data_IF_216424421978
#
_entry.id   IF_216424421978
#
_cell.length_a   1.000
_cell.length_b   1.000
_cell.length_c   1.000
_cell.angle_alpha   90.00
_cell.angle_beta   90.00
_cell.angle_gamma   90.00
#
_symmetry.space_group_name_H-M   'P 1'
#
loop_
_entity.id
_entity.type
_entity.pdbx_description
1 polymer ?
#
# COMPACT_ATOMS: atom_id res chain seq x y z
N UNK A 1 11.77 4.36 -11.47
CA UNK A 1 12.68 5.26 -10.44
C UNK A 1 13.47 5.98 -11.76
N UNK A 2 14.25 6.63 -11.84
CA UNK A 2 15.75 7.15 -12.31
C UNK A 2 16.76 8.10 -11.19
N UNK A 3 17.46 8.00 -12.42
CA UNK A 3 18.35 9.18 -11.73
C UNK A 3 18.90 10.09 -12.12
N UNK A 4 18.47 11.45 -11.09
CA UNK A 4 18.73 12.73 -11.50
C UNK A 4 20.39 13.14 -10.91
N UNK A 5 21.32 13.89 -11.71
CA UNK A 5 21.95 14.22 -11.38
C UNK A 5 22.15 16.40 -10.86
N UNK A 6 22.58 16.62 -9.98
CA UNK A 6 22.59 17.74 -9.84
C UNK A 6 23.88 18.57 -9.50
N UNK A 7 24.19 19.17 -10.12
CA UNK A 7 25.73 19.51 -10.26
C UNK A 7 25.87 21.10 -10.33
N UNK A 8 26.30 21.81 -9.46
CA UNK A 8 26.16 23.47 -9.01
C UNK A 8 25.74 24.33 -9.86
N UNK A 9 23.87 23.56 -9.37
CA UNK A 9 22.65 24.34 -10.27
C UNK A 9 22.63 25.51 -9.24
N UNK A 10 22.55 26.83 -9.90
CA UNK A 10 21.77 28.14 -9.35
C UNK A 10 20.69 28.35 -9.26
N UNK A 11 20.31 28.38 -7.92
CA UNK A 11 18.72 28.74 -7.87
C UNK A 11 18.66 30.13 -7.48
N UNK A 12 17.91 30.89 -7.64
CA UNK A 12 17.22 31.84 -7.09
C UNK A 12 16.24 32.01 -5.71
N UNK A 13 16.63 32.78 -4.87
CA UNK A 13 16.60 32.70 -3.30
C UNK A 13 14.91 32.62 -3.57
N UNK A 14 14.65 33.41 -4.10
CA UNK A 14 12.99 33.46 -4.25
C UNK A 14 12.57 31.95 -4.67
N UNK A 15 12.78 30.48 -5.06
CA UNK A 15 12.59 29.55 -4.88
C UNK A 15 12.74 28.68 -3.63
N UNK A 16 13.26 28.86 -3.04
CA UNK A 16 13.26 28.40 -1.52
C UNK A 16 11.82 28.78 -0.87
N UNK A 17 11.75 27.39 -0.31
CA UNK A 17 10.77 26.76 0.21
C UNK A 17 11.05 26.63 2.10
N UNK A 18 10.21 27.63 2.70
CA UNK A 18 10.42 28.05 4.16
C UNK A 18 11.42 28.29 4.53
N UNK A 19 11.89 28.39 5.82
CA UNK A 19 13.23 28.19 6.42
C UNK A 19 14.84 27.82 6.35
N UNK A 20 15.47 28.20 6.34
CA UNK A 20 16.73 27.68 6.17
C UNK A 20 17.22 26.79 7.46
N UNK A 21 17.94 25.70 6.83
CA UNK A 21 17.81 24.13 8.06
C UNK A 21 16.88 23.59 8.21
N UNK A 22 15.02 23.69 7.83
CA UNK A 22 14.30 23.19 8.34
C UNK A 22 13.47 22.21 7.00
N UNK A 23 14.27 22.12 5.90
CA UNK A 23 13.81 21.01 5.00
C UNK A 23 13.84 19.65 5.64
N UNK A 24 14.42 19.13 5.98
CA UNK A 24 14.39 17.93 6.83
C UNK A 24 12.62 17.61 8.03
N UNK A 25 12.66 18.91 8.60
CA UNK A 25 11.12 18.68 9.01
C UNK A 25 10.18 19.05 8.50
N UNK A 26 9.85 19.72 7.39
CA UNK A 26 9.08 19.64 6.27
C UNK A 26 8.84 18.52 5.51
N UNK A 27 9.74 17.69 5.47
CA UNK A 27 9.63 16.56 4.81
C UNK A 27 9.25 15.79 6.04
N UNK A 28 9.49 15.60 6.79
CA UNK A 28 8.97 14.66 7.90
C UNK A 28 7.31 15.30 8.15
N UNK A 29 7.11 16.10 7.90
CA UNK A 29 5.48 16.35 8.13
C UNK A 29 4.59 16.19 6.92
N UNK A 30 4.90 16.22 5.96
CA UNK A 30 4.87 15.96 4.85
C UNK A 30 4.40 13.76 3.96
N UNK A 31 5.39 13.71 5.20
CA UNK A 31 5.84 12.36 4.75
C UNK A 31 4.35 11.43 5.38
N UNK A 32 3.50 11.84 6.18
CA UNK A 32 2.15 11.63 6.98
C UNK A 32 1.23 11.56 6.13
N UNK A 33 1.14 12.78 5.23
CA UNK A 33 0.23 13.03 4.34
C UNK A 33 0.77 11.69 3.08
N UNK A 34 2.04 11.50 2.62
CA UNK A 34 1.81 10.76 1.50
C UNK A 34 1.40 9.34 2.34
N UNK A 35 1.83 8.74 3.23
CA UNK A 35 1.63 7.69 4.31
C UNK A 35 0.14 6.91 4.16
N UNK A 36 -0.81 8.70 4.42
CA UNK A 36 -1.94 8.26 3.95
C UNK A 36 -2.78 8.04 2.71
N UNK A 37 -1.90 9.30 1.85
CA UNK A 37 -2.01 8.54 0.36
C UNK A 37 -2.16 7.46 -0.41
N UNK A 38 -0.90 6.76 -0.11
CA UNK A 38 -0.39 5.26 -0.28
C UNK A 38 -1.29 4.23 0.57
N UNK A 39 -1.72 4.64 1.40
CA UNK A 39 -2.84 3.72 1.83
C UNK A 39 -4.07 3.79 1.05
N UNK A 40 -4.20 5.08 0.72
CA UNK A 40 -5.76 5.26 0.59
C UNK A 40 -6.26 4.96 -0.95
N UNK A 41 -5.24 5.01 -2.14
CA UNK A 41 -4.95 5.21 -2.91
C UNK A 41 -4.85 3.84 -3.63
N UNK A 42 -4.66 2.61 -2.49
CA UNK A 42 -4.44 1.46 -2.59
C UNK A 42 -5.87 0.30 -2.64
N UNK A 43 -6.85 1.14 -1.79
CA UNK A 43 -8.25 0.25 -1.22
C UNK A 43 -9.07 0.13 -3.18
N UNK A 44 -8.89 0.73 -3.61
CA UNK A 44 -10.06 0.61 -4.94
C UNK A 44 -9.18 -0.55 -5.81
N UNK A 45 -7.69 -0.38 -6.15
CA UNK A 45 -7.65 -1.29 -6.98
C UNK A 45 -7.33 -2.76 -6.42
N UNK A 46 -7.10 -2.88 -4.92
CA UNK A 46 -7.32 -3.95 -4.62
C UNK A 46 -8.72 -4.59 -4.22
N UNK A 47 -9.60 -3.53 -4.48
CA UNK A 47 -11.19 -4.20 -4.16
C UNK A 47 -10.83 -4.99 -5.64
N UNK A 48 -11.06 -4.07 -6.67
CA UNK A 48 -10.66 -4.55 -8.14
C UNK A 48 -10.19 -5.86 -8.47
N UNK A 49 -9.01 -6.06 -8.08
CA UNK A 49 -8.18 -7.41 -8.25
C UNK A 49 -9.02 -8.51 -7.30
N UNK A 50 -9.67 -8.43 -6.42
CA UNK A 50 -10.15 -9.18 -6.11
C UNK A 50 -11.49 -9.26 -6.73
N UNK A 51 -12.33 -8.62 -7.62
CA UNK A 51 -13.81 -8.70 -8.01
C UNK A 51 -13.61 -9.29 -9.21
N UNK A 52 -12.45 -8.80 -10.25
CA UNK A 52 -12.11 -9.61 -10.91
C UNK A 52 -11.21 -10.84 -11.19
N UNK A 53 -10.72 -11.34 -10.01
CA UNK A 53 -10.75 -12.61 -9.55
C UNK A 53 -12.37 -13.43 -9.43
N UNK A 54 -13.02 -13.16 -8.90
CA UNK A 54 -14.27 -13.58 -8.70
C UNK A 54 -14.99 -13.77 -9.84
N UNK A 55 -15.05 -12.69 -10.79
CA UNK A 55 -15.62 -12.87 -12.43
C UNK A 55 -15.04 -14.07 -13.09
N UNK A 56 -13.63 -13.93 -13.06
CA UNK A 56 -12.82 -15.01 -13.67
C UNK A 56 -13.37 -16.51 -12.99
N UNK A 57 -13.16 -16.37 -11.57
CA UNK A 57 -13.74 -18.14 -11.16
C UNK A 57 -14.70 -18.47 -10.97
N UNK A 58 -15.97 -17.56 -11.47
CA UNK A 58 -17.48 -17.91 -11.99
C UNK A 58 -17.70 -18.70 -13.59
N UNK A 59 -16.86 -18.16 -14.29
CA UNK A 59 -16.61 -18.34 -15.34
C UNK A 59 -15.61 -19.83 -15.49
N UNK A 60 -14.40 -19.62 -14.71
CA UNK A 60 -13.76 -20.52 -15.16
C UNK A 60 -14.21 -21.99 -14.85
N UNK A 61 -14.26 -23.13 -15.84
CA UNK A 61 -14.73 -24.14 -15.59
C UNK A 61 -13.26 -25.00 -15.07
N UNK A 62 -13.31 -26.08 -14.12
CA UNK A 62 -12.57 -27.20 -13.26
C UNK A 62 -13.40 -27.90 -13.14
N UNK A 63 -12.90 -29.25 -13.31
CA UNK A 63 -13.20 -30.61 -12.87
C UNK A 63 -14.87 -30.76 -12.22
N UNK A 64 -15.48 -30.61 -13.45
CA UNK A 64 -16.94 -30.49 -13.92
C UNK A 64 -17.76 -29.92 -12.80
N UNK A 65 -17.29 -28.40 -12.18
CA UNK A 65 -17.56 -27.65 -11.52
C UNK A 65 -16.74 -25.99 -11.68
N UNK A 66 -17.05 -24.92 -11.50
CA UNK A 66 -16.72 -23.74 -11.68
C UNK A 66 -15.36 -23.79 -10.79
N UNK A 67 -14.42 -22.71 -10.64
CA UNK A 67 -13.33 -22.30 -9.77
C UNK A 67 -13.95 -22.17 -8.75
N UNK A 68 -14.58 -20.99 -8.41
CA UNK A 68 -16.24 -20.55 -7.92
C UNK A 68 -16.16 -21.46 -6.65
N UNK A 69 -16.42 -22.72 -7.10
CA UNK A 69 -16.96 -23.96 -6.44
C UNK A 69 -16.35 -24.37 -5.28
N UNK A 70 -15.19 -24.10 -5.51
CA UNK A 70 -13.74 -24.60 -4.83
C UNK A 70 -13.99 -23.78 -3.52
N UNK A 71 -14.13 -24.26 -2.33
CA UNK A 71 -13.72 -23.70 -1.11
C UNK A 71 -12.86 -22.86 -0.73
N UNK A 72 -11.56 -23.37 -1.19
CA UNK A 72 -10.59 -22.85 -1.03
C UNK A 72 -10.18 -21.04 -1.32
N UNK A 73 -11.09 -21.24 -2.64
CA UNK A 73 -10.76 -20.13 -3.34
C UNK A 73 -12.20 -18.98 -2.64
N UNK A 74 -13.12 -19.25 -2.29
CA UNK A 74 -13.98 -18.30 -1.39
C UNK A 74 -13.67 -18.07 -0.49
N UNK A 75 -12.78 -19.13 0.58
CA UNK A 75 -12.44 -18.68 2.12
C UNK A 75 -11.02 -17.73 1.52
N UNK A 76 -10.30 -17.66 0.74
CA UNK A 76 -9.23 -16.87 0.41
C UNK A 76 -9.78 -15.32 0.24
N UNK A 77 -10.45 -15.52 -0.55
CA UNK A 77 -11.10 -14.46 -1.28
C UNK A 77 -11.89 -13.31 0.07
N UNK A 78 -12.77 -14.28 0.74
CA UNK A 78 -12.89 -13.93 1.23
C UNK A 78 -12.29 -13.18 2.73
N UNK A 79 -11.60 -13.91 3.04
CA UNK A 79 -10.32 -13.41 3.82
C UNK A 79 -9.13 -12.13 2.87
N UNK A 80 -9.35 -12.06 2.18
CA UNK A 80 -8.66 -10.93 1.53
C UNK A 80 -9.79 -9.60 1.50
N UNK A 81 -10.83 -9.96 1.28
CA UNK A 81 -11.74 -9.02 1.29
C UNK A 81 -11.57 -7.82 2.49
N UNK A 82 -11.88 -8.94 3.51
CA UNK A 82 -12.02 -8.50 4.90
C UNK A 82 -11.03 -7.99 5.65
N UNK A 83 -9.69 -8.30 5.12
CA UNK A 83 -8.32 -7.39 5.40
C UNK A 83 -8.22 -6.65 4.74
N UNK A 84 -8.95 -6.02 3.20
CA UNK A 84 -9.15 -4.73 2.65
C UNK A 84 -9.86 -3.79 3.58
N UNK A 85 -11.08 -4.11 3.31
CA UNK A 85 -11.75 -3.29 4.99
C UNK A 85 -12.15 -3.14 6.04
N UNK A 86 -10.57 -3.96 6.86
CA UNK A 86 -9.89 -3.38 7.55
C UNK A 86 -9.37 -2.47 7.47
N UNK A 87 -8.16 -2.40 6.35
CA UNK A 87 -7.50 -1.37 6.03
C UNK A 87 -8.40 0.10 5.73
N UNK A 88 -9.62 0.00 5.54
CA UNK A 88 -9.94 1.18 4.58
C UNK A 88 -10.57 1.69 6.04
N UNK A 89 -11.22 0.87 6.81
CA UNK A 89 -11.47 1.73 8.47
C UNK A 89 -10.67 2.00 8.80
N UNK A 90 -8.90 1.74 8.54
CA UNK A 90 -8.22 2.00 9.33
C UNK A 90 -7.69 3.69 8.76
N UNK A 91 -7.50 3.54 7.30
CA UNK A 91 -7.29 4.46 6.98
C UNK A 91 -8.42 5.37 7.05
N UNK A 92 -9.68 5.66 6.56
CA UNK A 92 -10.71 6.61 7.14
C UNK A 92 -10.60 7.08 8.21
N UNK A 93 -9.83 6.16 9.46
CA UNK A 93 -9.99 7.02 11.04
C UNK A 93 -8.78 8.50 11.05
N UNK A 94 -7.61 7.07 9.96
CA UNK A 94 -6.41 8.03 10.33
C UNK A 94 -7.10 9.20 9.49
N UNK A 95 -7.68 9.52 8.14
CA UNK A 95 -7.77 10.69 7.56
C UNK A 95 -8.72 11.49 8.30
N UNK A 96 -9.55 11.69 8.72
CA UNK A 96 -10.53 12.08 9.67
C UNK A 96 -9.90 13.00 11.03
N UNK A 97 -9.06 12.10 11.80
CA UNK A 97 -7.90 12.32 12.36
C UNK A 97 -7.34 13.79 11.65
N UNK A 98 -6.54 13.15 10.88
CA UNK A 98 -5.88 14.73 9.71
C UNK A 98 -6.38 15.90 9.32
N UNK A 99 -7.95 15.76 9.12
CA UNK A 99 -7.84 16.79 8.45
C UNK A 99 -9.10 17.92 9.67
N UNK A 100 -9.14 17.08 10.68
CA UNK A 100 -9.41 17.81 11.96
C UNK A 100 -7.97 18.37 13.12
N UNK A 101 -6.41 18.25 12.51
CA UNK A 101 -5.61 19.03 12.38
C UNK A 101 -4.66 18.11 13.68
N UNK A 102 -5.21 17.02 13.93
CA UNK A 102 -5.11 15.70 14.77
C UNK A 102 -3.60 14.87 14.61
N UNK A 103 -2.44 14.37 15.12
CA UNK A 103 -1.10 13.69 15.09
C UNK A 103 -1.81 12.31 14.22
N UNK A 104 -1.58 12.03 13.54
CA UNK A 104 -1.67 10.51 13.11
C UNK A 104 -0.41 10.04 12.79
N UNK A 105 0.61 10.71 12.75
CA UNK A 105 2.18 9.71 12.25
C UNK A 105 1.79 8.25 12.71
N UNK A 106 1.26 7.30 14.20
CA UNK A 106 1.22 6.32 14.22
C UNK A 106 0.15 5.56 13.40
N UNK A 107 -1.09 6.47 12.90
CA UNK A 107 -2.57 5.42 12.85
C UNK A 107 -1.69 5.26 10.92
N UNK A 108 -1.61 6.55 10.18
CA UNK A 108 -0.65 6.46 8.70
C UNK A 108 0.30 5.53 8.97
N UNK A 109 1.37 5.38 9.78
CA UNK A 109 2.25 4.41 9.85
C UNK A 109 2.01 2.94 9.62
N UNK A 110 0.79 2.70 10.38
CA UNK A 110 0.31 1.76 10.60
C UNK A 110 -1.00 1.08 9.05
N UNK A 111 -1.50 2.37 8.81
CA UNK A 111 -2.00 2.01 7.34
C UNK A 111 -1.01 1.68 6.28
N UNK A 112 -0.22 2.83 6.44
CA UNK A 112 0.81 2.39 4.97
C UNK A 112 1.56 0.68 4.95
N UNK A 113 2.21 0.18 6.42
CA UNK A 113 2.53 -0.99 6.89
C UNK A 113 1.51 -1.84 5.93
N UNK A 114 0.24 -1.75 6.43
CA UNK A 114 -1.01 -2.49 6.00
C UNK A 114 -1.06 -2.71 4.35
N UNK A 115 -1.36 -1.36 3.96
CA UNK A 115 -1.29 -1.25 2.57
C UNK A 115 -0.43 -1.52 1.71
N UNK A 116 1.31 -1.99 2.05
CA UNK A 116 1.96 -2.18 1.32
C UNK A 116 2.16 -3.65 1.73
N UNK A 117 1.84 -4.32 2.59
CA UNK A 117 1.54 -6.24 2.81
C UNK A 117 0.41 -6.33 1.78
N UNK A 118 -0.55 -5.72 1.85
CA UNK A 118 -2.07 -5.86 1.20
C UNK A 118 -1.47 -6.06 -0.31
N UNK A 119 -0.62 -5.02 -0.81
CA UNK A 119 -0.50 -5.09 -2.63
C UNK A 119 0.69 -6.29 -2.71
N UNK A 120 1.08 -6.63 -1.77
CA UNK A 120 1.81 -7.93 -2.00
C UNK A 120 0.89 -9.55 -2.21
N UNK A 121 -0.13 -9.61 -0.98
CA UNK A 121 -0.52 -10.69 -1.02
C UNK A 121 -1.65 -10.65 -1.75
N UNK A 122 -2.76 -9.69 -1.86
CA UNK A 122 -4.13 -9.95 -2.90
C UNK A 122 -3.82 -10.17 -4.21
N UNK A 123 -2.82 -9.45 -4.65
CA UNK A 123 -2.22 -9.65 -6.15
C UNK A 123 -1.46 -10.91 -6.34
N UNK A 124 -0.88 -11.69 -5.22
CA UNK A 124 0.07 -12.89 -5.43
C UNK A 124 -1.25 -13.61 -5.26
N UNK A 125 -2.42 -13.85 -4.45
CA UNK A 125 -3.14 -14.68 -4.34
C UNK A 125 -3.94 -14.67 -5.05
N UNK A 126 -4.12 -13.74 -5.98
CA UNK A 126 -5.19 -13.57 -6.75
C UNK A 126 -4.53 -14.49 -8.07
N UNK A 127 -3.91 -13.78 -8.32
CA UNK A 127 -2.73 -14.47 -9.29
C UNK A 127 -2.20 -16.06 -9.51
N UNK A 128 -2.42 -16.48 -8.34
CA UNK A 128 -2.34 -17.86 -8.76
C UNK A 128 -3.94 -18.29 -8.66
N UNK A 129 -4.86 -17.90 -8.35
CA UNK A 129 -6.47 -18.53 -8.97
C UNK A 129 -6.33 -18.30 -10.58
N UNK A 130 -6.06 -17.31 -11.05
CA UNK A 130 -5.97 -16.94 -12.58
C UNK A 130 -4.83 -17.34 -13.25
N UNK A 131 -4.49 -18.74 -12.53
CA UNK A 131 -3.51 -19.99 -13.13
C UNK A 131 -2.33 -19.48 -14.50
N UNK A 132 -2.11 -20.19 -15.66
CA UNK A 132 -1.08 -19.72 -16.14
C UNK A 132 -1.97 -18.43 -16.82
N UNK A 133 -3.44 -17.83 -17.29
CA UNK A 133 -3.62 -16.52 -18.06
C UNK A 133 -3.02 -15.61 -17.00
N UNK A 134 -3.52 -16.06 -15.52
CA UNK A 134 -2.47 -14.96 -14.39
C UNK A 134 -1.19 -14.61 -14.71
N UNK A 135 -0.22 -15.27 -15.49
CA UNK A 135 0.84 -14.98 -15.47
C UNK A 135 0.50 -14.24 -17.38
N UNK A 136 0.10 -13.84 -17.97
CA UNK A 136 0.38 -13.17 -19.17
C UNK A 136 0.45 -11.66 -18.79
N UNK A 137 1.16 -11.27 -19.75
CA UNK A 137 1.56 -9.48 -19.49
C UNK A 137 0.06 -8.75 -19.82
N UNK A 138 -0.54 -9.35 -20.53
CA UNK A 138 -2.16 -8.70 -20.69
C UNK A 138 -2.93 -8.95 -19.46
N UNK A 139 -2.94 -9.22 -18.61
CA UNK A 139 -3.63 -10.21 -17.56
C UNK A 139 -3.31 -8.41 -16.20
N UNK A 140 -4.08 -7.59 -16.28
CA UNK A 140 -4.58 -6.57 -14.84
C UNK A 140 -3.89 -6.80 -13.60
N UNK A 141 -4.16 -8.40 -13.16
CA UNK A 141 -3.94 -8.89 -11.98
C UNK A 141 -2.04 -9.56 -12.36
N UNK A 142 -1.71 -9.66 -12.96
CA UNK A 142 -0.17 -9.41 -13.67
C UNK A 142 0.52 -8.46 -13.23
N UNK A 143 -0.29 -7.35 -13.77
CA UNK A 143 0.43 -5.98 -13.59
C UNK A 143 0.39 -5.31 -12.49
N UNK A 144 -0.74 -6.30 -11.85
CA UNK A 144 -0.69 -5.59 -9.94
C UNK A 144 -0.27 -5.90 -9.56
N UNK A 145 0.57 -7.37 -9.15
CA UNK A 145 1.60 -7.91 -8.66
C UNK A 145 2.68 -7.28 -8.79
N UNK A 146 3.07 -6.71 -10.24
CA UNK A 146 4.60 -6.53 -10.60
C UNK A 146 4.50 -5.16 -9.75
N UNK A 147 3.46 -4.37 -10.16
CA UNK A 147 3.83 -2.90 -9.95
C UNK A 147 3.25 -2.31 -8.51
N UNK A 148 2.13 -3.33 -7.65
CA UNK A 148 2.01 -3.46 -6.37
C UNK A 148 3.36 -4.05 -5.50
N UNK A 149 4.49 -4.30 -5.93
CA UNK A 149 5.46 -4.70 -4.77
C UNK A 149 6.20 -3.44 -4.20
N UNK A 150 6.06 -2.15 -5.36
CA UNK A 150 6.97 -1.44 -4.90
C UNK A 150 6.15 -0.87 -3.46
N UNK A 151 4.70 -0.50 -3.34
CA UNK A 151 4.30 -0.41 -2.25
C UNK A 151 4.79 -0.91 -0.64
N UNK A 152 5.63 -1.88 -0.41
CA UNK A 152 5.81 -2.48 0.56
C UNK A 152 7.44 -1.57 0.79
N UNK A 153 7.95 -0.57 -0.22
CA UNK A 153 9.35 -0.24 -0.13
C UNK A 153 9.44 1.22 -0.82
N UNK A 154 8.26 1.80 -1.76
CA UNK A 154 8.39 3.56 -1.70
C UNK A 154 7.53 4.21 -0.61
N UNK A 155 7.72 5.47 -0.27
CA UNK A 155 7.05 5.75 0.59
C UNK A 155 7.31 5.26 2.19
N UNK A 156 8.34 4.53 2.26
CA UNK A 156 8.86 4.17 3.31
C UNK A 156 8.65 2.70 3.76
N UNK A 157 9.77 2.39 3.85
CA UNK A 157 9.56 0.87 3.84
C UNK A 157 8.92 -0.04 4.97
N UNK A 158 8.39 -1.27 4.64
CA UNK A 158 7.66 -1.76 5.74
C UNK A 158 8.52 -2.00 7.28
N UNK A 159 9.76 -1.55 7.17
CA UNK A 159 10.67 -1.92 7.82
C UNK A 159 11.02 -0.80 8.40
N UNK A 160 10.92 0.57 7.82
CA UNK A 160 11.40 1.84 8.55
C UNK A 160 9.34 2.02 9.28
N UNK A 161 8.15 1.52 8.56
CA UNK A 161 6.90 1.38 9.31
C UNK A 161 7.22 0.78 10.88
N UNK A 162 7.86 0.01 11.22
CA UNK A 162 8.08 -1.05 11.96
C UNK A 162 9.10 -0.30 13.15
N UNK A 163 9.73 0.48 12.41
CA UNK A 163 10.52 0.78 13.62
C UNK A 163 10.04 1.99 13.94
N UNK A 164 9.13 2.86 13.32
CA UNK A 164 8.77 4.18 13.98
C UNK A 164 7.22 3.75 14.68
N UNK A 165 6.45 2.54 14.45
CA UNK A 165 5.45 2.00 15.47
C UNK A 165 6.45 1.28 16.98
N UNK A 166 7.65 1.07 16.73
CA UNK A 166 8.17 0.04 17.49
C UNK A 166 8.57 1.16 18.66
N UNK A 167 9.24 2.50 18.42
CA UNK A 167 9.54 3.95 18.86
C UNK A 167 8.01 4.60 19.61
N UNK A 168 7.19 4.25 18.84
CA UNK A 168 6.01 5.05 19.44
C UNK A 168 5.87 4.32 20.83
N UNK A 169 5.54 2.80 20.73
CA UNK A 169 5.12 1.76 21.33
C UNK A 169 6.01 1.65 22.72
N UNK A 170 7.55 2.60 22.83
CA UNK A 170 8.59 2.28 23.32
C UNK A 170 9.16 1.09 24.49
N UNK A 171 9.54 0.14 22.78
CA UNK A 171 9.65 -0.64 22.81
C UNK A 171 11.24 -0.84 21.81
N UNK A 172 11.48 0.07 21.32
CA UNK A 172 12.90 0.33 20.25
C UNK A 172 13.25 1.47 21.68
N UNK A 173 14.96 1.39 21.56
CA UNK A 173 15.81 2.27 22.35
C UNK A 173 15.85 3.44 21.46
N UNK A 174 15.83 4.47 21.79
CA UNK A 174 16.67 6.00 21.17
C UNK A 174 17.79 5.22 20.26
N UNK A 175 18.54 5.85 19.63
CA UNK A 175 19.51 5.90 19.25
C UNK A 175 20.55 6.66 20.06
N UNK A 176 21.60 6.88 21.02
CA UNK A 176 22.20 7.80 21.78
C UNK A 176 22.88 8.36 21.13
#
# INVERSE_FOLDING_TARGET
>A
PGLIYVDEVRVPQRYRIGDEGQGFIYQMQQFQEERLWCAASTLESLNHCIQWTIDYAQERKLFGSTLADQQWVQFKLAELKTEVEALRALTYRACDLYVNGQDVLELASMAKLKAGRLNREVPDTCLQFWGGMGFTLENKVSRMYRDGRLASIGGGADEVMLGILAKLMGIAKRPV
#
